data_IF_076350486013
#
_entry.id   IF_076350486013
#
_cell.length_a   1.000
_cell.length_b   1.000
_cell.length_c   1.000
_cell.angle_alpha   90.00
_cell.angle_beta   90.00
_cell.angle_gamma   90.00
#
_symmetry.space_group_name_H-M   'P 1'
#
loop_
_entity.id
_entity.type
_entity.pdbx_description
1 polymer ?
#
# COMPACT_ATOMS: atom_id res chain seq x y z
N UNK A 1 22.92 30.62 -50.12
CA UNK A 1 23.37 30.73 -48.93
C UNK A 1 21.98 30.69 -48.11
N UNK A 2 20.56 30.31 -48.30
CA UNK A 2 19.42 30.29 -47.97
C UNK A 2 19.32 28.89 -46.88
N UNK A 3 20.07 27.81 -47.81
CA UNK A 3 20.06 26.42 -46.83
C UNK A 3 20.51 25.88 -46.03
N UNK A 4 21.38 26.45 -45.47
CA UNK A 4 21.96 26.21 -44.20
C UNK A 4 21.57 26.68 -42.96
N UNK A 5 21.10 27.75 -43.48
CA UNK A 5 20.02 28.47 -41.87
C UNK A 5 18.98 27.43 -41.73
N UNK A 6 18.06 26.94 -42.24
CA UNK A 6 17.04 25.64 -41.85
C UNK A 6 17.80 24.25 -41.24
N UNK A 7 19.10 24.00 -41.61
CA UNK A 7 19.45 22.95 -40.77
C UNK A 7 20.20 22.65 -39.49
N UNK A 8 20.19 24.31 -38.85
CA UNK A 8 20.81 24.62 -37.74
C UNK A 8 19.39 24.64 -37.15
N UNK A 9 18.27 25.05 -37.39
CA UNK A 9 17.23 25.37 -36.84
C UNK A 9 16.47 24.35 -36.38
N UNK A 10 16.75 23.01 -36.94
CA UNK A 10 15.85 21.54 -36.73
C UNK A 10 16.78 20.94 -35.43
N UNK A 11 17.89 21.33 -35.73
CA UNK A 11 19.07 20.44 -34.98
C UNK A 11 18.25 21.35 -33.23
N UNK A 12 18.43 22.04 -33.08
CA UNK A 12 18.52 22.84 -32.07
C UNK A 12 17.06 22.84 -31.12
N UNK A 13 15.84 22.56 -32.05
CA UNK A 13 14.45 22.12 -31.81
C UNK A 13 14.36 20.52 -30.99
N UNK A 14 15.36 19.83 -31.18
CA UNK A 14 15.69 18.10 -31.60
C UNK A 14 16.61 18.78 -29.60
N UNK A 15 17.70 19.13 -29.79
CA UNK A 15 18.02 19.15 -28.30
C UNK A 15 17.28 19.68 -27.38
N UNK A 16 16.34 20.62 -27.26
CA UNK A 16 15.28 21.16 -26.22
C UNK A 16 14.25 19.64 -25.61
N UNK A 17 14.03 18.90 -26.76
CA UNK A 17 13.17 17.74 -26.46
C UNK A 17 13.77 16.59 -25.30
N UNK A 18 14.93 16.78 -25.51
CA UNK A 18 15.56 15.63 -24.88
C UNK A 18 15.81 16.26 -23.47
N UNK A 19 15.76 17.62 -23.02
CA UNK A 19 15.95 17.67 -21.40
C UNK A 19 15.42 17.76 -20.46
N UNK A 20 14.28 17.22 -20.64
CA UNK A 20 13.38 17.29 -19.69
C UNK A 20 12.32 16.20 -19.27
N UNK A 21 12.99 15.05 -18.69
CA UNK A 21 12.06 14.62 -17.73
C UNK A 21 12.95 13.36 -16.50
N UNK A 22 13.44 14.21 -15.93
CA UNK A 22 13.90 13.34 -14.50
C UNK A 22 12.54 13.10 -13.64
N UNK A 23 11.96 12.09 -14.20
CA UNK A 23 10.76 11.74 -13.53
C UNK A 23 11.13 11.60 -11.92
N UNK A 24 10.93 12.65 -11.02
CA UNK A 24 11.59 12.50 -9.70
C UNK A 24 10.64 11.28 -9.43
N UNK A 25 11.34 10.36 -8.72
CA UNK A 25 11.19 8.70 -8.58
C UNK A 25 10.33 9.33 -7.10
N UNK A 26 10.48 9.01 -6.39
CA UNK A 26 9.98 9.67 -5.22
C UNK A 26 8.53 10.01 -5.28
N UNK A 27 8.24 11.32 -6.47
CA UNK A 27 6.58 11.25 -6.76
C UNK A 27 5.77 10.52 -7.39
N UNK A 28 6.90 9.83 -8.39
CA UNK A 28 6.29 8.60 -9.36
C UNK A 28 5.87 7.53 -8.35
N UNK A 29 6.43 7.17 -7.72
CA UNK A 29 5.88 5.95 -6.21
C UNK A 29 5.08 6.69 -5.61
N UNK A 30 5.11 7.87 -5.01
CA UNK A 30 4.06 8.19 -4.14
C UNK A 30 2.90 8.39 -5.05
N UNK A 31 2.65 8.71 -6.64
CA UNK A 31 1.45 8.55 -7.17
C UNK A 31 0.89 7.40 -7.35
N UNK A 32 2.23 6.55 -7.24
CA UNK A 32 1.46 5.13 -7.55
C UNK A 32 0.70 4.33 -6.31
N UNK A 33 1.52 4.60 -5.41
CA UNK A 33 0.45 4.81 -3.87
C UNK A 33 -0.43 5.23 -3.55
N UNK A 34 -0.95 5.93 -3.76
CA UNK A 34 -2.37 6.76 -3.89
C UNK A 34 -3.30 6.02 -5.22
N UNK A 35 -2.59 5.55 -6.52
CA UNK A 35 -3.30 4.71 -7.29
C UNK A 35 -4.21 3.59 -6.68
N UNK A 36 -3.54 2.84 -6.39
CA UNK A 36 -3.41 1.68 -5.54
C UNK A 36 -4.64 1.51 -4.39
N UNK A 37 -4.26 2.88 -3.71
CA UNK A 37 -5.23 3.04 -2.42
C UNK A 37 -6.73 3.03 -3.05
N UNK A 38 -7.00 4.21 -4.14
CA UNK A 38 -8.08 4.49 -4.75
C UNK A 38 -8.87 3.43 -5.21
N UNK A 39 -7.67 2.41 -6.16
CA UNK A 39 -8.19 1.09 -6.80
C UNK A 39 -8.58 0.22 -5.63
N UNK A 40 -8.17 -0.03 -4.26
CA UNK A 40 -8.72 -0.76 -3.53
C UNK A 40 -9.91 -0.20 -2.57
N UNK A 41 -9.95 0.96 -2.68
CA UNK A 41 -11.59 1.62 -2.29
C UNK A 41 -12.32 0.96 -3.02
N UNK A 42 -12.33 1.00 -4.49
CA UNK A 42 -13.70 0.87 -6.12
C UNK A 42 -14.21 -0.24 -5.44
N UNK A 43 -12.23 -1.05 -5.30
CA UNK A 43 -12.67 -2.98 -5.58
C UNK A 43 -13.35 -3.48 -4.11
N UNK A 44 -12.80 -2.59 -3.25
CA UNK A 44 -14.24 -3.36 -1.72
C UNK A 44 -15.28 -2.53 -1.61
N UNK A 45 -15.47 -1.89 -2.25
CA UNK A 45 -17.07 -1.31 -2.75
C UNK A 45 -17.83 -2.03 -3.30
N UNK A 46 -17.44 -2.80 -4.57
CA UNK A 46 -17.84 -3.73 -5.45
C UNK A 46 -17.32 -5.37 -4.94
N UNK A 47 -17.44 -5.34 -3.78
CA UNK A 47 -17.57 -6.67 -2.82
C UNK A 47 -15.88 -7.55 -3.50
N UNK A 48 -15.63 -6.84 -4.49
CA UNK A 48 -13.95 -7.88 -5.18
C UNK A 48 -12.82 -7.42 -3.97
N UNK A 49 -13.61 -8.49 -2.67
CA UNK A 49 -11.93 -8.31 -1.77
C UNK A 49 -10.64 -8.57 -2.19
N UNK A 50 -10.48 -10.07 -2.81
CA UNK A 50 -9.21 -10.43 -3.30
C UNK A 50 -8.72 -9.42 -3.94
N UNK A 51 -8.99 -8.86 -5.08
CA UNK A 51 -8.59 -7.66 -5.72
C UNK A 51 -8.41 -6.40 -5.00
N UNK A 52 -9.21 -6.36 -3.86
CA UNK A 52 -8.76 -5.31 -2.97
C UNK A 52 -7.46 -5.37 -2.44
N UNK A 53 -7.08 -7.24 -1.96
CA UNK A 53 -5.64 -7.03 -1.07
C UNK A 53 -5.07 -7.11 -2.19
N UNK A 54 -5.03 -7.29 -2.80
CA UNK A 54 -3.71 -7.15 -4.20
C UNK A 54 -3.42 -5.69 -4.22
N UNK A 55 -4.07 -4.81 -4.47
CA UNK A 55 -3.64 -3.75 -4.58
C UNK A 55 -2.99 -3.39 -3.20
N UNK A 56 -3.44 -3.67 -1.92
CA UNK A 56 -2.85 -3.19 -0.68
C UNK A 56 -1.44 -4.04 -0.32
N UNK A 57 -1.24 -4.78 -1.38
CA UNK A 57 0.01 -5.51 -1.15
C UNK A 57 0.89 -5.06 -2.12
N UNK A 58 0.12 -4.79 -3.40
CA UNK A 58 0.66 -3.43 -4.14
C UNK A 58 1.85 -2.43 -3.44
N UNK A 59 0.66 -1.53 -3.02
CA UNK A 59 1.07 -0.65 -1.67
C UNK A 59 2.21 -0.92 -0.76
N UNK A 60 2.21 -2.32 -0.05
CA UNK A 60 3.19 -2.84 0.63
C UNK A 60 4.63 -2.94 0.02
N UNK A 61 4.16 -3.33 -1.33
CA UNK A 61 5.94 -3.69 -2.28
C UNK A 61 6.39 -2.91 -2.69
N UNK A 62 6.23 -1.78 -2.62
CA UNK A 62 6.83 -0.49 -2.93
C UNK A 62 7.54 0.20 -1.23
N UNK A 63 6.72 -0.08 -0.68
CA UNK A 63 7.25 0.50 0.85
C UNK A 63 8.71 -0.98 1.02
N UNK A 64 8.33 -2.16 0.49
CA UNK A 64 9.66 -3.06 0.78
C UNK A 64 11.02 -2.42 -0.41
N UNK A 65 10.33 -2.06 -1.46
CA UNK A 65 11.91 -1.90 -2.68
C UNK A 65 12.06 0.04 -1.84
N UNK A 66 11.32 0.74 -1.48
CA UNK A 66 12.08 1.71 -0.46
C UNK A 66 13.01 1.38 0.25
N UNK A 67 12.49 0.55 1.44
CA UNK A 67 13.54 0.12 2.24
C UNK A 67 15.15 -0.60 1.74
N UNK A 68 14.68 -1.68 0.98
CA UNK A 68 15.68 -2.17 0.13
C UNK A 68 17.00 -1.39 -0.50
N UNK A 69 16.90 0.10 -0.92
CA UNK A 69 17.43 1.04 -1.71
C UNK A 69 17.30 0.30 -2.85
N UNK A 70 16.77 -0.41 -3.57
CA UNK A 70 16.71 -0.86 -4.88
C UNK A 70 16.15 0.31 -6.00
N UNK A 71 16.25 1.65 -5.31
CA UNK A 71 15.42 2.81 -6.27
C UNK A 71 16.21 2.95 -7.50
N UNK A 72 15.74 2.79 -8.77
CA UNK A 72 16.87 3.52 -10.05
C UNK A 72 17.58 5.08 -9.53
N UNK A 73 18.77 4.98 -9.94
CA UNK A 73 19.50 5.98 -9.48
C UNK A 73 19.99 6.59 -8.14
N UNK A 74 19.89 5.17 -7.27
CA UNK A 74 20.01 5.61 -5.73
C UNK A 74 21.34 5.12 -5.26
N UNK A 75 22.57 4.95 -6.21
CA UNK A 75 23.88 4.81 -6.34
C UNK A 75 24.10 5.84 -5.01
N UNK A 76 23.89 7.24 -4.47
CA UNK A 76 24.37 8.41 -3.91
C UNK A 76 23.35 8.93 -3.06
N UNK A 77 23.18 8.45 -2.17
CA UNK A 77 21.61 8.87 -1.84
C UNK A 77 21.95 10.56 -1.12
N UNK A 78 21.49 11.52 -1.47
CA UNK A 78 21.45 13.20 -1.19
C UNK A 78 20.84 13.04 0.04
N UNK A 79 21.22 13.89 1.41
CA UNK A 79 20.09 13.87 2.46
C UNK A 79 19.15 14.37 2.27
N UNK A 80 18.50 15.43 1.35
CA UNK A 80 17.44 15.51 0.88
C UNK A 80 16.17 14.38 0.35
N UNK A 81 17.28 12.85 -0.10
CA UNK A 81 16.53 11.94 -0.69
C UNK A 81 16.16 11.22 0.20
N UNK A 82 16.91 10.99 1.22
CA UNK A 82 16.38 10.12 2.71
C UNK A 82 15.41 10.68 3.27
N UNK A 83 15.29 11.60 3.19
CA UNK A 83 14.17 12.46 3.64
C UNK A 83 12.91 12.33 2.87
N UNK A 84 13.04 12.40 1.42
CA UNK A 84 12.33 12.05 0.83
C UNK A 84 11.64 10.36 0.63
N UNK A 85 12.59 9.60 0.82
CA UNK A 85 11.82 8.30 1.38
C UNK A 85 11.26 8.11 2.30
N UNK A 86 11.98 8.65 3.65
CA UNK A 86 11.13 8.59 4.86
C UNK A 86 9.73 9.10 4.74
N UNK A 87 9.73 10.10 4.02
CA UNK A 87 8.28 10.42 4.29
C UNK A 87 7.48 9.29 3.43
N UNK A 88 7.63 9.20 2.33
CA UNK A 88 6.89 8.30 1.55
C UNK A 88 6.80 6.69 2.37
N UNK A 89 8.22 6.46 2.54
CA UNK A 89 7.87 5.11 4.05
C UNK A 89 6.26 5.27 4.63
N UNK A 90 6.32 6.57 5.32
CA UNK A 90 5.39 6.53 6.33
C UNK A 90 3.75 6.61 5.47
N UNK A 91 4.15 7.27 4.14
CA UNK A 91 2.66 7.54 3.85
C UNK A 91 2.32 5.97 3.25
N UNK A 92 3.07 5.26 2.80
CA UNK A 92 2.93 3.36 2.44
C UNK A 92 2.80 2.76 3.46
N UNK A 93 3.56 2.97 4.61
CA UNK A 93 2.76 2.49 6.05
C UNK A 93 1.49 2.84 6.33
N UNK A 94 1.13 3.87 6.48
CA UNK A 94 -0.02 4.83 7.13
C UNK A 94 -0.98 4.29 5.67
N UNK A 95 -0.75 4.42 4.61
CA UNK A 95 -2.01 3.89 3.66
C UNK A 95 -2.42 2.18 3.78
N UNK A 96 -1.40 1.63 4.11
CA UNK A 96 -1.58 -0.09 3.90
C UNK A 96 -2.30 -0.25 5.30
N UNK A 97 -2.11 0.21 6.58
CA UNK A 97 -2.43 0.08 7.74
C UNK A 97 -4.09 0.64 7.78
N UNK A 98 -4.13 1.72 7.06
CA UNK A 98 -5.68 1.93 6.47
C UNK A 98 -6.56 1.10 5.83
N UNK A 99 -5.86 0.62 4.79
CA UNK A 99 -6.18 -0.62 3.85
C UNK A 99 -6.46 -1.71 4.84
N UNK A 100 -6.02 -2.01 5.55
CA UNK A 100 -6.01 -3.45 6.27
C UNK A 100 -7.16 -3.13 7.35
N UNK A 101 -7.55 -1.89 7.96
CA UNK A 101 -8.49 -1.89 9.10
C UNK A 101 -9.78 -1.83 8.21
N UNK A 102 -9.91 -1.24 7.58
CA UNK A 102 -11.12 -1.26 6.37
C UNK A 102 -11.84 -2.10 5.93
N UNK A 103 -10.84 -3.29 5.13
CA UNK A 103 -10.79 -4.80 5.52
C UNK A 103 -11.50 -5.99 6.40
N UNK A 104 -10.89 -5.32 7.44
CA UNK A 104 -11.18 -6.01 8.61
C UNK A 104 -12.70 -5.51 9.09
N UNK A 105 -13.13 -3.99 9.06
CA UNK A 105 -14.30 -3.71 9.15
C UNK A 105 -15.08 -4.36 8.24
N UNK A 106 -15.09 -4.62 7.08
CA UNK A 106 -15.74 -4.91 6.27
C UNK A 106 -16.18 -6.49 6.20
N UNK A 107 -15.84 -7.18 6.92
CA UNK A 107 -15.36 -8.42 6.99
C UNK A 107 -16.36 -9.04 8.56
N UNK A 108 -15.71 -7.73 9.60
CA UNK A 108 -16.65 -7.32 10.78
C UNK A 108 -18.14 -7.46 10.25
N UNK A 109 -18.22 -6.15 9.62
CA UNK A 109 -20.10 -5.70 9.19
C UNK A 109 -20.63 -7.14 8.56
N UNK A 110 -19.93 -8.21 8.01
CA UNK A 110 -20.76 -9.08 7.07
C UNK A 110 -20.69 -10.86 8.70
N UNK A 111 -20.55 -10.27 9.55
CA UNK A 111 -20.38 -11.13 10.68
C UNK A 111 -19.21 -12.25 10.52
N UNK A 112 -18.47 -11.86 9.62
CA UNK A 112 -17.21 -12.71 9.32
C UNK A 112 -15.85 -12.43 10.31
N UNK A 113 -16.26 -12.86 11.53
CA UNK A 113 -15.54 -12.56 13.03
C UNK A 113 -14.21 -13.10 12.85
N UNK A 114 -13.93 -13.90 12.38
CA UNK A 114 -12.64 -14.82 12.13
C UNK A 114 -11.36 -14.24 11.55
N UNK A 115 -11.90 -13.89 9.98
CA UNK A 115 -11.15 -12.81 9.30
C UNK A 115 -10.75 -11.62 9.28
N UNK A 116 -12.38 -11.37 10.12
CA UNK A 116 -11.67 -9.59 10.71
C UNK A 116 -10.76 -9.55 11.99
N UNK A 117 -10.70 -10.46 12.60
CA UNK A 117 -10.19 -10.99 13.63
C UNK A 117 -8.59 -11.45 13.08
N UNK A 118 -8.00 -11.63 12.26
CA UNK A 118 -6.85 -12.30 11.81
C UNK A 118 -6.43 -10.74 11.08
N UNK A 119 -7.10 -9.80 10.22
CA UNK A 119 -6.85 -8.60 10.08
C UNK A 119 -6.73 -7.64 11.05
N UNK A 120 -7.21 -7.59 11.81
CA UNK A 120 -6.70 -6.36 13.25
C UNK A 120 -5.87 -7.15 13.94
N UNK A 121 -5.42 -8.49 13.95
CA UNK A 121 -4.33 -9.33 14.68
C UNK A 121 -2.91 -8.72 13.33
N UNK A 122 -3.17 -8.93 12.48
CA UNK A 122 -1.98 -8.43 11.64
C UNK A 122 -1.98 -7.12 11.35
N UNK A 123 -2.38 -6.24 11.68
CA UNK A 123 -2.38 -4.57 12.15
C UNK A 123 -1.52 -4.45 13.20
N UNK A 124 -2.14 -5.05 14.39
CA UNK A 124 -1.59 -4.97 15.81
C UNK A 124 -0.35 -5.16 15.42
N UNK A 125 0.48 -6.75 14.52
CA UNK A 125 1.54 -7.04 15.07
C UNK A 125 2.51 -6.07 13.69
N UNK A 126 1.71 -5.91 12.58
CA UNK A 126 3.02 -5.04 11.65
C UNK A 126 2.70 -3.53 12.04
N UNK A 127 1.98 -2.82 12.95
CA UNK A 127 2.40 -1.26 13.10
C UNK A 127 2.29 -1.10 14.57
N UNK A 128 2.76 -2.28 14.99
CA UNK A 128 3.10 -1.84 17.06
C UNK A 128 3.72 -0.76 17.31
N UNK A 129 5.03 -0.46 16.07
CA UNK A 129 5.94 0.99 16.46
C UNK A 129 6.00 1.70 15.60
N UNK A 130 6.92 3.03 16.17
CA UNK A 130 6.62 4.04 15.47
C UNK A 130 5.20 4.82 15.33
N UNK A 131 5.65 5.96 14.54
CA UNK A 131 4.38 6.88 14.12
C UNK A 131 2.58 5.85 13.60
N UNK A 132 2.79 4.46 13.54
CA UNK A 132 1.69 4.09 13.24
C UNK A 132 0.97 3.10 14.56
N UNK A 133 1.53 3.47 15.26
CA UNK A 133 0.64 3.08 16.90
C UNK A 133 -0.59 3.06 16.99
N UNK A 134 -0.80 4.56 16.14
CA UNK A 134 -2.94 4.63 16.79
C UNK A 134 -3.47 3.61 15.83
N UNK A 135 -3.14 2.88 14.23
CA UNK A 135 -3.56 2.13 13.67
C UNK A 135 -3.78 0.77 14.59
N UNK A 136 -2.62 0.31 15.33
CA UNK A 136 -2.38 -0.72 16.05
C UNK A 136 -3.09 -0.77 17.20
N UNK A 137 -3.32 0.17 17.92
CA UNK A 137 -4.41 0.98 18.93
C UNK A 137 -5.96 1.04 18.93
N UNK A 138 -6.07 1.36 17.70
CA UNK A 138 -7.30 1.11 16.86
C UNK A 138 -7.66 -0.32 16.45
N UNK A 139 -6.57 -1.32 16.30
CA UNK A 139 -7.40 -2.83 16.19
C UNK A 139 -7.68 -3.42 17.15
N UNK A 140 -6.68 -3.19 18.10
CA UNK A 140 -6.46 -3.85 19.89
C UNK A 140 -8.14 -3.44 20.04
N UNK A 141 -8.91 -2.11 19.97
CA UNK A 141 -10.08 -1.82 20.16
C UNK A 141 -11.12 -2.32 19.66
N UNK A 142 -11.31 -2.32 18.67
CA UNK A 142 -11.97 -2.91 17.79
C UNK A 142 -11.75 -4.34 17.79
N UNK A 143 -10.87 -5.01 18.01
CA UNK A 143 -11.13 -6.55 18.66
C UNK A 143 -11.42 -6.63 20.12
N UNK A 144 -11.33 -6.22 20.88
CA UNK A 144 -12.11 -5.84 22.09
C UNK A 144 -13.27 -5.80 22.17
N UNK A 145 -13.65 -4.99 20.84
CA UNK A 145 -15.17 -4.64 21.03
C UNK A 145 -16.23 -5.69 20.40
N UNK A 146 -15.44 -6.49 19.15
CA UNK A 146 -15.72 -7.69 18.22
C UNK A 146 -16.18 -8.76 19.26
N UNK A 147 -15.12 -9.15 20.28
CA UNK A 147 -15.41 -9.94 21.35
C UNK A 147 -16.16 -10.07 21.83
N UNK A 148 -17.05 -9.31 22.58
CA UNK A 148 -18.05 -8.41 23.11
C UNK A 148 -19.41 -8.72 22.65
N UNK A 149 -19.45 -8.42 21.34
CA UNK A 149 -20.35 -8.82 20.77
C UNK A 149 -20.54 -10.25 20.10
N UNK A 150 -19.31 -10.99 19.91
CA UNK A 150 -19.27 -12.51 19.44
C UNK A 150 -19.80 -13.39 21.29
N UNK A 151 -19.22 -12.98 22.43
CA UNK A 151 -19.79 -13.27 23.46
C UNK A 151 -21.46 -12.87 23.80
N UNK A 152 -22.00 -11.66 23.12
CA UNK A 152 -23.31 -11.45 23.38
C UNK A 152 -23.85 -12.39 22.64
N UNK A 153 -23.81 -13.07 21.20
CA UNK A 153 -24.69 -13.49 20.48
C UNK A 153 -24.52 -15.28 20.49
N UNK A 154 -23.75 -16.07 21.49
CA UNK A 154 -23.57 -17.37 21.47
C UNK A 154 -22.89 -18.13 20.44
N UNK A 155 -21.81 -18.05 20.82
CA UNK A 155 -20.71 -18.73 19.19
C UNK A 155 -21.43 -19.66 18.69
N UNK A 156 -21.92 -19.67 17.15
CA UNK A 156 -22.37 -20.37 16.48
C UNK A 156 -20.98 -20.39 15.12
N UNK A 157 -20.16 -21.49 15.87
CA UNK A 157 -18.63 -21.70 15.11
C UNK A 157 -19.18 -21.79 13.91
N UNK A 158 -19.29 -20.74 12.16
CA UNK A 158 -19.04 -21.59 11.44
C UNK A 158 -17.68 -21.77 10.52
N UNK A 159 -17.03 -23.16 10.26
CA UNK A 159 -16.00 -23.19 9.92
C UNK A 159 -15.65 -22.47 8.82
N UNK A 160 -15.18 -21.01 9.40
CA UNK A 160 -14.54 -20.26 7.71
C UNK A 160 -13.36 -21.15 7.55
N UNK A 161 -13.31 -21.53 5.65
CA UNK A 161 -11.95 -22.09 5.25
C UNK A 161 -12.02 -20.65 4.74
N UNK A 162 -10.41 -19.79 5.66
CA UNK A 162 -10.04 -18.69 5.55
C UNK A 162 -9.30 -18.97 4.05
N UNK A 163 -9.56 -17.82 3.41
CA UNK A 163 -8.99 -17.40 2.14
C UNK A 163 -7.51 -16.81 2.38
N UNK A 164 -6.93 -16.52 3.56
CA UNK A 164 -5.79 -16.32 4.32
C UNK A 164 -4.43 -17.94 3.69
N UNK A 165 -5.38 -18.69 4.07
CA UNK A 165 -4.56 -20.10 3.82
C UNK A 165 -4.43 -20.37 2.57
N UNK A 166 -4.96 -20.21 1.10
CA UNK A 166 -5.10 -20.38 -0.05
C UNK A 166 -3.11 -19.06 -0.41
N UNK A 167 -3.24 -17.77 0.61
CA UNK A 167 -2.23 -17.49 -0.07
C UNK A 167 -0.74 -17.47 0.64
N UNK A 168 -0.94 -18.48 1.65
CA UNK A 168 -0.16 -19.24 2.73
C UNK A 168 0.76 -19.99 1.71
N UNK A 169 0.19 -20.83 1.01
CA UNK A 169 0.62 -22.60 0.15
C UNK A 169 1.38 -21.99 -0.91
N UNK A 170 1.34 -20.84 -1.52
CA UNK A 170 2.27 -20.93 -2.56
C UNK A 170 3.37 -19.74 -2.45
N UNK A 171 4.25 -20.46 -1.03
CA UNK A 171 5.57 -19.21 -0.94
C UNK A 171 6.92 -21.21 -1.13
N UNK A 172 6.23 -22.04 -1.36
CA UNK A 172 7.30 -22.98 -1.81
C UNK A 172 7.79 -23.11 -3.51
N UNK A 173 9.81 -23.04 -3.37
CA UNK A 173 9.74 -22.79 -4.71
C UNK A 173 9.74 -24.09 -5.68
#
# INVERSE_FOLDING_TARGET
MFTIFRLLGTAMAVMIALSGCSTDVYRSQGDAVQLHAHKFQNLLQREQVEAAMHENHAIELIGLQLKSGRLPGSDTLKPADLERQGRLLDTVREQSAVNWVALAQYFGSRQQYGAARALYQRVIQSYAKGGDRLYAEYAKQALADMDILVMGHGAQEVPISSPLSALQDNRHP
#
